data_IF_181851616180
#
_entry.id   IF_181851616180
#
_cell.length_a   1.000
_cell.length_b   1.000
_cell.length_c   1.000
_cell.angle_alpha   90.00
_cell.angle_beta   90.00
_cell.angle_gamma   90.00
#
_symmetry.space_group_name_H-M   'P 1'
#
loop_
_entity.id
_entity.type
_entity.pdbx_description
1 polymer ?
#
# COMPACT_ATOMS: atom_id res chain seq x y z
N UNK A 1 10.28 -5.98 -17.86
CA UNK A 1 9.75 -6.30 -17.08
C UNK A 1 10.01 -6.52 -16.07
N UNK A 2 9.40 -5.94 -15.41
CA UNK A 2 9.38 -6.52 -14.46
C UNK A 2 8.49 -5.56 -13.37
N UNK A 3 9.17 -6.17 -11.55
CA UNK A 3 8.51 -5.50 -11.12
C UNK A 3 8.88 -4.36 -10.33
N UNK A 4 8.15 -2.88 -10.24
CA UNK A 4 8.60 -1.89 -10.14
C UNK A 4 9.31 -1.35 -8.49
N UNK A 5 9.79 -0.58 -8.15
CA UNK A 5 10.81 -0.73 -6.98
C UNK A 5 10.46 -0.11 -5.66
N UNK A 6 10.16 -0.56 -4.71
CA UNK A 6 9.53 0.05 -3.66
C UNK A 6 10.43 0.71 -3.10
N UNK A 7 11.37 0.83 -3.51
CA UNK A 7 12.53 1.64 -2.52
C UNK A 7 12.19 3.13 -2.38
N UNK A 8 12.33 3.93 -1.31
CA UNK A 8 12.34 5.38 -0.75
C UNK A 8 10.52 5.18 -0.93
N UNK A 9 9.75 4.14 -1.12
CA UNK A 9 8.34 4.37 -0.78
C UNK A 9 7.23 4.10 0.62
N UNK A 10 6.84 4.96 0.73
CA UNK A 10 6.30 5.02 2.11
C UNK A 10 4.74 4.35 1.68
N UNK A 11 4.27 2.97 2.32
CA UNK A 11 2.69 2.41 1.40
C UNK A 11 2.65 2.07 3.02
N UNK A 12 0.84 2.41 3.05
CA UNK A 12 0.17 1.83 4.12
C UNK A 12 -0.68 1.21 3.71
N UNK A 13 -0.87 -0.31 4.55
CA UNK A 13 -1.16 -1.04 4.57
C UNK A 13 -2.63 -0.88 5.29
N UNK A 14 -3.81 -0.89 4.53
CA UNK A 14 -5.14 -0.89 5.30
C UNK A 14 -6.21 -1.89 4.72
N UNK A 15 -6.96 -2.39 5.55
CA UNK A 15 -8.03 -3.09 5.02
C UNK A 15 -7.22 -4.67 5.15
N UNK A 16 -8.17 -5.32 4.50
CA UNK A 16 -8.62 -7.27 5.07
C UNK A 16 -7.99 -7.47 3.30
N UNK A 17 -6.85 -8.83 3.01
CA UNK A 17 -6.33 -8.98 1.91
C UNK A 17 -7.04 -10.54 1.68
N UNK A 18 -7.17 -11.04 0.63
CA UNK A 18 -7.37 -12.02 0.47
C UNK A 18 -6.15 -13.10 0.22
N UNK A 19 -5.65 -12.33 -0.46
CA UNK A 19 -4.40 -13.67 -0.96
C UNK A 19 -2.88 -13.52 -0.07
N UNK A 20 -2.51 -12.76 0.60
CA UNK A 20 -1.71 -12.04 1.77
C UNK A 20 -2.17 -11.44 2.98
N UNK A 21 -1.94 -11.75 3.72
CA UNK A 21 -2.15 -11.21 5.41
C UNK A 21 -1.50 -9.80 5.32
N UNK A 22 -2.03 -8.75 5.73
CA UNK A 22 -1.37 -7.10 6.14
C UNK A 22 0.02 -7.57 6.59
N UNK A 23 0.79 -8.37 7.73
CA UNK A 23 1.66 -8.33 8.04
C UNK A 23 2.68 -9.21 6.67
N UNK A 24 2.31 -9.61 6.08
CA UNK A 24 3.02 -10.53 4.74
C UNK A 24 3.70 -9.28 3.72
N UNK A 25 1.93 -8.70 3.72
CA UNK A 25 2.66 -7.51 2.56
C UNK A 25 3.03 -6.72 3.16
N UNK A 26 3.51 -6.14 4.69
CA UNK A 26 4.18 -5.25 5.11
C UNK A 26 5.61 -5.60 4.98
N UNK A 27 5.81 -6.87 5.11
CA UNK A 27 7.16 -7.59 4.67
C UNK A 27 7.89 -7.36 3.18
N UNK A 28 6.91 -7.78 2.48
CA UNK A 28 7.09 -7.94 1.07
C UNK A 28 7.79 -6.10 0.88
N UNK A 29 7.05 -4.94 1.41
CA UNK A 29 7.63 -3.74 1.34
C UNK A 29 8.42 -3.32 1.70
N UNK A 30 8.80 -3.86 2.81
CA UNK A 30 10.39 -3.77 3.80
C UNK A 30 11.26 -4.31 2.91
N UNK A 31 10.99 -5.72 2.45
CA UNK A 31 12.27 -6.63 1.95
C UNK A 31 12.38 -5.81 0.11
N UNK A 32 11.29 -4.98 -0.68
CA UNK A 32 11.29 -4.52 -1.58
C UNK A 32 12.05 -2.63 -1.34
N UNK A 33 12.72 -2.38 0.15
CA UNK A 33 13.31 -1.21 0.32
C UNK A 33 12.23 0.12 0.54
N UNK A 34 11.07 -0.43 0.87
CA UNK A 34 9.96 0.68 0.99
C UNK A 34 9.87 0.70 2.77
N UNK A 35 9.02 1.27 3.17
CA UNK A 35 8.63 1.72 4.64
C UNK A 35 7.17 1.59 5.00
N UNK A 36 7.08 1.14 5.67
CA UNK A 36 5.62 1.06 6.30
C UNK A 36 4.85 2.37 6.82
N UNK A 37 3.94 2.91 6.55
CA UNK A 37 3.46 3.99 7.33
C UNK A 37 2.75 3.67 8.02
N UNK A 38 2.49 3.96 9.10
CA UNK A 38 1.42 4.23 10.24
C UNK A 38 0.30 5.21 10.21
N UNK A 39 0.68 6.07 9.41
CA UNK A 39 -1.13 6.76 9.16
C UNK A 39 -1.02 7.52 7.91
N UNK A 40 -1.94 8.30 7.04
CA UNK A 40 -1.93 8.88 5.71
C UNK A 40 -1.36 10.12 6.17
N UNK A 41 -0.22 10.74 5.22
CA UNK A 41 0.12 11.96 4.85
C UNK A 41 0.63 12.35 4.03
N UNK A 42 1.30 13.62 3.36
CA UNK A 42 1.83 13.78 2.59
C UNK A 42 3.35 12.88 2.03
N UNK A 43 3.74 12.57 3.26
CA UNK A 43 4.64 11.45 2.59
C UNK A 43 4.41 9.94 2.38
N UNK A 44 3.40 9.73 2.41
CA UNK A 44 2.85 8.31 2.02
C UNK A 44 2.81 8.50 0.68
N UNK A 45 3.52 7.58 -0.07
CA UNK A 45 3.33 7.23 -1.69
C UNK A 45 2.01 6.63 -2.09
N UNK A 46 1.32 5.68 -1.70
CA UNK A 46 0.69 5.60 -2.18
C UNK A 46 -0.17 4.74 -0.79
N UNK A 47 -1.39 3.83 -1.14
CA UNK A 47 -2.02 2.99 -0.07
C UNK A 47 -2.43 1.92 -0.81
N UNK A 48 -2.24 0.85 0.29
CA UNK A 48 -2.88 -0.50 -0.23
C UNK A 48 -3.95 -0.99 0.10
N UNK A 49 -5.25 -0.53 -0.16
CA UNK A 49 -6.41 -0.27 0.18
C UNK A 49 -6.67 -2.04 -0.12
N UNK A 50 -7.07 -2.99 0.94
CA UNK A 50 -8.14 -4.02 0.76
C UNK A 50 -9.46 -3.77 1.21
N UNK A 51 -10.06 -4.88 1.40
CA UNK A 51 -11.83 -5.02 1.57
C UNK A 51 -11.79 -4.19 2.88
N UNK A 52 -13.27 -3.33 3.36
CA UNK A 52 -13.50 -3.21 4.50
C UNK A 52 -12.27 -1.81 4.80
N UNK A 53 -11.74 -1.11 4.32
CA UNK A 53 -11.20 -0.01 4.58
C UNK A 53 -12.08 0.99 4.63
N UNK A 54 -12.12 1.90 5.85
CA UNK A 54 -12.95 2.84 6.70
C UNK A 54 -12.93 3.79 5.44
N UNK A 55 -13.86 4.89 5.66
CA UNK A 55 -14.08 5.95 4.32
C UNK A 55 -13.20 7.13 4.79
N UNK A 56 -12.90 6.97 6.11
CA UNK A 56 -11.85 8.14 6.75
C UNK A 56 -10.53 7.82 6.08
N UNK A 57 -10.07 6.95 6.02
CA UNK A 57 -8.59 6.59 4.84
C UNK A 57 -8.96 7.30 3.73
N UNK A 58 -10.25 6.83 3.22
CA UNK A 58 -10.47 7.22 1.55
C UNK A 58 -10.54 8.48 1.68
N UNK A 59 -11.23 9.03 2.75
CA UNK A 59 -11.51 10.33 2.07
C UNK A 59 -9.79 11.20 2.82
N UNK A 60 -9.45 11.11 3.42
CA UNK A 60 -7.82 11.82 3.54
C UNK A 60 -6.52 11.16 2.44
N UNK A 61 -7.02 10.11 1.92
CA UNK A 61 -6.33 9.96 0.37
C UNK A 61 -6.69 10.56 -0.70
N UNK A 62 -7.66 11.32 -1.12
CA UNK A 62 -8.46 12.44 -1.90
C UNK A 62 -7.87 13.26 -1.77
N UNK A 63 -8.19 13.47 -0.26
CA UNK A 63 -7.54 15.24 0.21
C UNK A 63 -6.60 15.58 -0.01
N UNK A 64 -5.70 14.20 -0.24
CA UNK A 64 -3.91 14.53 -0.05
C UNK A 64 -3.71 13.78 -1.66
N UNK A 65 -4.48 13.67 -2.34
CA UNK A 65 -3.80 13.17 -3.59
C UNK A 65 -3.13 11.57 -3.70
N UNK A 66 -3.16 11.11 -2.57
CA UNK A 66 -2.72 9.75 -2.24
C UNK A 66 -3.46 8.75 -3.38
N UNK A 67 -2.33 8.00 -4.21
CA UNK A 67 -2.65 6.98 -4.91
C UNK A 67 -3.41 5.79 -3.84
N UNK A 68 -4.07 5.21 -3.94
CA UNK A 68 -4.85 3.75 -3.87
C UNK A 68 -4.81 2.93 -4.65
N UNK A 69 -3.95 1.39 -4.28
CA UNK A 69 -4.39 0.68 -5.18
C UNK A 69 -4.82 -0.46 -4.29
N UNK A 70 -5.20 -1.88 -5.15
CA UNK A 70 -5.73 -2.90 -4.33
C UNK A 70 -4.86 -3.75 -4.25
N UNK A 71 -5.03 -5.13 -3.88
CA UNK A 71 -3.75 -6.10 -4.07
C UNK A 71 -3.72 -6.59 -5.01
N UNK A 72 -4.65 -6.86 -5.79
CA UNK A 72 -3.93 -7.29 -7.32
C UNK A 72 -3.45 -6.51 -7.97
N UNK A 73 -3.46 -5.65 -7.93
CA UNK A 73 -2.55 -4.39 -8.68
C UNK A 73 -1.17 -4.07 -7.98
N UNK A 74 -1.01 -4.36 -6.57
CA UNK A 74 0.17 -4.28 -5.81
C UNK A 74 0.93 -5.78 -6.19
N UNK A 75 0.11 -7.07 -6.52
CA UNK A 75 0.77 -7.75 -6.73
C UNK A 75 1.76 -7.75 -8.25
N UNK A 76 0.85 -7.49 -8.85
CA UNK A 76 1.50 -7.09 -10.46
C UNK A 76 2.31 -6.23 -10.67
N UNK A 77 2.29 -5.08 -9.67
CA UNK A 77 3.52 -4.02 -9.97
C UNK A 77 4.69 -4.38 -9.20
N UNK A 78 4.29 -5.21 -7.96
CA UNK A 78 5.75 -5.04 -6.72
C UNK A 78 5.87 -6.62 -6.91
N UNK A 79 5.38 -7.57 -7.31
CA UNK A 79 5.05 -9.14 -6.69
C UNK A 79 5.55 -9.68 -8.11
N UNK A 80 4.89 -10.36 -9.03
CA UNK A 80 4.74 -10.33 -10.24
C UNK A 80 6.50 -9.71 -11.21
#
# INVERSE_FOLDING_TARGET
MGKESLEGKAVLVSGVFENYSRKELKAIIENGGGKNASSISKNTSFILAGDKMGPSKKEKAIKLNIEMIGEEEFIKKYIN
#
